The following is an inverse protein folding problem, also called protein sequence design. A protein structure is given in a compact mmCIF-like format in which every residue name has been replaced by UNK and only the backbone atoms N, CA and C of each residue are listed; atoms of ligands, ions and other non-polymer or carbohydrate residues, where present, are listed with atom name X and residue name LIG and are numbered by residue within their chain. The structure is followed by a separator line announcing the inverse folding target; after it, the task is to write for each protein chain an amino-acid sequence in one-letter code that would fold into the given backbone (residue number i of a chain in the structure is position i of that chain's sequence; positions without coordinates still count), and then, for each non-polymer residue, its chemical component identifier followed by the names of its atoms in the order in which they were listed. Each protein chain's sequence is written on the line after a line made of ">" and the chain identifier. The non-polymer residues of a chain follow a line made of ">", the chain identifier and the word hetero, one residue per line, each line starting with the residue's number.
data_IF_091985567197
#
_entry.id   IF_091985567197
#
_cell.length_a   1.000
_cell.length_b   1.000
_cell.length_c   1.000
_cell.angle_alpha   90.00
_cell.angle_beta   90.00
_cell.angle_gamma   90.00
#
_symmetry.space_group_name_H-M   'P 1'
#
loop_
_entity.id
_entity.type
_entity.pdbx_description
1 polymer ?
#
# COMPACT_ATOMS: atom_id res chain seq x y z
N UNK A 1 -11.87 16.89 -13.60
CA UNK A 1 -12.75 16.03 -12.63
C UNK A 1 -12.29 16.12 -11.20
N UNK A 2 -13.27 15.89 -10.11
CA UNK A 2 -13.09 16.66 -8.93
C UNK A 2 -11.98 15.59 -8.27
N UNK A 3 -10.66 15.89 -7.97
CA UNK A 3 -10.23 15.35 -6.65
C UNK A 3 -11.27 15.41 -5.19
N UNK A 4 -11.65 14.76 -4.67
CA UNK A 4 -12.55 14.91 -3.54
C UNK A 4 -11.76 15.00 -2.24
N UNK A 5 -11.36 16.12 -2.24
CA UNK A 5 -10.03 16.50 -1.13
C UNK A 5 -10.90 16.42 0.21
N UNK A 6 -10.19 14.73 1.20
CA UNK A 6 -10.73 14.85 2.29
C UNK A 6 -11.98 14.43 2.90
N UNK A 7 -12.75 13.21 2.82
CA UNK A 7 -13.10 12.56 3.80
C UNK A 7 -12.37 12.13 4.98
N UNK A 8 -13.15 12.47 6.02
CA UNK A 8 -12.39 11.89 7.47
C UNK A 8 -12.31 10.50 7.34
N UNK A 9 -12.05 10.06 6.49
CA UNK A 9 -11.93 8.54 6.60
C UNK A 9 -11.46 7.53 5.39
N UNK A 10 -10.34 6.47 5.85
CA UNK A 10 -9.83 6.10 4.86
C UNK A 10 -9.89 5.45 3.77
N UNK A 11 -9.99 5.57 2.16
CA UNK A 11 -10.80 4.70 1.12
C UNK A 11 -10.47 3.28 1.89
N UNK A 12 -11.42 2.14 1.88
CA UNK A 12 -11.42 0.81 1.84
C UNK A 12 -11.25 0.31 0.39
N UNK A 13 -10.00 -0.52 0.44
CA UNK A 13 -9.92 -1.33 -0.63
C UNK A 13 -10.05 -2.41 -0.29
N UNK A 14 -10.71 -3.63 -0.81
CA UNK A 14 -11.31 -5.05 -0.64
C UNK A 14 -10.12 -5.93 -1.69
N UNK A 15 -9.86 -6.67 -0.76
CA UNK A 15 -8.64 -7.79 -1.51
C UNK A 15 -9.02 -9.28 -1.71
N UNK A 16 -9.24 -9.77 -2.45
CA UNK A 16 -9.63 -10.79 -3.28
C UNK A 16 -8.64 -11.77 -3.66
N UNK A 17 -8.75 -13.23 -3.45
CA UNK A 17 -7.39 -14.17 -3.19
C UNK A 17 -7.24 -14.32 -4.90
N UNK A 18 -7.67 -13.67 -6.11
CA UNK A 18 -6.82 -13.92 -7.32
C UNK A 18 -6.12 -12.33 -7.75
N UNK A 19 -5.62 -11.70 -6.97
CA UNK A 19 -4.67 -10.69 -6.31
C UNK A 19 -5.18 -9.34 -7.07
N UNK A 20 -6.53 -9.44 -7.31
CA UNK A 20 -7.78 -8.11 -7.61
C UNK A 20 -8.26 -7.37 -6.03
N UNK A 21 -7.92 -6.17 -6.47
CA UNK A 21 -7.88 -4.93 -5.35
C UNK A 21 -9.33 -4.12 -5.97
N UNK A 22 -10.27 -4.17 -5.13
CA UNK A 22 -11.30 -3.60 -5.36
C UNK A 22 -11.84 -2.18 -4.83
N UNK A 23 -11.31 -0.94 -4.94
CA UNK A 23 -11.85 0.62 -4.63
C UNK A 23 -13.47 0.62 -4.14
N UNK A 24 -13.73 0.70 -2.84
CA UNK A 24 -15.11 0.61 -2.80
C UNK A 24 -15.35 2.23 -2.73
N UNK A 25 -14.26 3.33 -2.35
CA UNK A 25 -14.57 4.52 -2.74
C UNK A 25 -15.08 5.09 -4.07
N UNK A 26 -14.05 4.61 -4.79
CA UNK A 26 -14.36 4.33 -6.86
C UNK A 26 -15.19 3.43 -7.00
N UNK A 27 -15.67 2.51 -6.78
CA UNK A 27 -16.13 1.42 -7.08
C UNK A 27 -15.74 0.65 -8.42
N UNK A 28 -14.36 0.93 -8.23
CA UNK A 28 -13.43 0.01 -9.50
C UNK A 28 -11.90 -0.86 -8.90
N UNK A 29 -12.04 -1.53 -9.78
CA UNK A 29 -10.48 -2.51 -9.56
C UNK A 29 -9.35 -1.81 -10.05
N UNK A 30 -8.18 -1.71 -9.03
CA UNK A 30 -7.13 -1.42 -8.66
C UNK A 30 -6.10 -1.60 -8.82
N UNK A 31 -5.50 -1.43 -9.36
CA UNK A 31 -3.96 -1.78 -9.36
C UNK A 31 -2.97 -1.74 -7.73
N UNK A 32 -2.05 -2.19 -7.80
CA UNK A 32 -0.97 -1.53 -6.78
C UNK A 32 -0.10 -0.59 -7.10
N UNK A 33 -0.17 -0.48 -8.00
CA UNK A 33 0.53 0.55 -8.92
C UNK A 33 -0.19 2.11 -9.00
N UNK A 34 -1.64 1.74 -9.25
CA UNK A 34 -3.15 2.81 -8.44
C UNK A 34 -2.80 3.01 -6.93
N UNK A 35 -2.41 2.16 -5.66
CA UNK A 35 -2.61 2.16 -4.69
C UNK A 35 -1.53 3.21 -4.40
N UNK A 36 -0.31 2.98 -5.35
CA UNK A 36 0.93 4.42 -4.91
C UNK A 36 0.93 5.38 -5.31
N UNK A 37 0.18 5.57 -6.41
CA UNK A 37 -0.12 6.70 -6.64
C UNK A 37 -1.17 7.51 -6.23
N UNK A 38 -1.97 6.85 -5.18
CA UNK A 38 -3.32 7.21 -4.17
C UNK A 38 -2.47 7.86 -2.76
N UNK A 39 -1.34 7.24 -2.44
CA UNK A 39 -0.28 7.43 -1.52
C UNK A 39 0.61 8.42 -1.79
N UNK A 40 0.99 8.82 -2.97
CA UNK A 40 1.83 10.29 -3.61
C UNK A 40 0.70 11.11 -3.72
N UNK A 41 -0.76 10.79 -3.64
CA UNK A 41 -1.50 12.26 -3.94
C UNK A 41 -1.94 12.67 -2.58
N UNK A 42 -1.77 11.71 -1.76
CA UNK A 42 -2.27 12.23 -0.10
C UNK A 42 -3.38 11.71 -0.07
N UNK A 43 -3.77 10.71 -0.24
CA UNK A 43 -4.81 9.56 0.07
C UNK A 43 -4.72 8.44 0.76
N UNK A 44 -5.57 8.74 1.81
CA UNK A 44 -5.52 7.81 2.82
C UNK A 44 -6.61 6.59 2.49
N UNK A 45 -5.54 5.23 2.19
CA UNK A 45 -6.88 3.87 2.53
C UNK A 45 -6.37 2.75 3.41
N UNK A 46 -7.37 1.81 3.84
CA UNK A 46 -7.16 0.73 4.05
C UNK A 46 -7.22 -0.77 3.48
N UNK A 47 -6.51 -2.09 3.42
CA UNK A 47 -7.04 -2.73 2.52
C UNK A 47 -7.62 -3.96 3.94
N UNK A 48 -8.79 -4.56 3.73
CA UNK A 48 -8.95 -5.45 3.99
C UNK A 48 -9.22 -6.74 2.81
N UNK A 49 -8.82 -7.99 3.56
CA UNK A 49 -8.92 -9.16 2.76
C UNK A 49 -10.76 -9.18 2.93
N UNK A 50 -11.35 -9.76 1.53
CA UNK A 50 -12.83 -9.81 0.81
C UNK A 50 -13.06 -11.14 1.48
N UNK A 51 -12.68 -12.21 1.98
CA UNK A 51 -13.27 -13.23 2.44
C UNK A 51 -12.82 -13.21 4.11
N UNK A 52 -12.29 -12.91 4.61
CA UNK A 52 -11.62 -13.26 6.07
C UNK A 52 -12.18 -11.82 6.88
N UNK A 53 -11.94 -10.44 6.08
CA UNK A 53 -12.01 -9.11 7.01
C UNK A 53 -10.75 -9.13 7.09
N UNK A 54 -9.74 -9.74 7.24
CA UNK A 54 -8.53 -9.39 7.98
C UNK A 54 -7.54 -8.39 7.65
N UNK A 55 -7.56 -7.51 8.32
CA UNK A 55 -6.82 -6.14 7.71
C UNK A 55 -4.85 -6.48 7.27
N UNK A 56 -4.66 -5.78 5.92
CA UNK A 56 -3.95 -6.83 5.52
C UNK A 56 -2.45 -4.94 4.66
N UNK A 57 -3.49 -4.06 5.62
CA UNK A 57 -2.76 -2.85 5.13
C UNK A 57 -1.26 -2.82 5.21
N UNK A 58 -0.87 -3.24 5.90
CA UNK A 58 0.66 -3.21 6.02
C UNK A 58 1.40 -4.37 5.37
N UNK A 59 0.65 -4.98 5.10
CA UNK A 59 0.99 -6.44 4.35
C UNK A 59 1.15 -5.37 2.59
N UNK A 60 0.43 -5.44 2.02
CA UNK A 60 0.12 -4.31 0.62
C UNK A 60 1.05 -3.29 0.58
N UNK A 61 1.17 -2.60 1.84
CA UNK A 61 2.10 -0.97 2.23
C UNK A 61 3.69 -1.72 1.30
N UNK A 62 3.84 -2.59 2.61
CA UNK A 62 4.96 -3.51 1.98
C UNK A 62 5.55 -3.95 0.62
N UNK A 63 4.43 -4.81 0.57
CA UNK A 63 4.50 -4.82 -1.05
C UNK A 63 4.95 -3.81 -2.24
N UNK A 64 4.18 -2.75 -1.84
CA UNK A 64 3.96 -1.66 -2.77
C UNK A 64 5.69 -1.26 -2.72
N UNK A 65 6.01 -0.96 -1.50
CA UNK A 65 7.49 -0.57 -1.25
C UNK A 65 8.52 -1.52 -2.03
N UNK A 66 8.54 -2.77 -1.81
CA UNK A 66 9.22 -3.99 -2.76
C UNK A 66 8.91 -3.55 -3.79
N UNK A 67 8.01 -3.84 -4.78
CA UNK A 67 7.74 -3.52 -6.30
C UNK A 67 8.59 -2.57 -6.87
N UNK A 68 7.80 -1.02 -5.94
CA UNK A 68 8.27 0.45 -6.73
C UNK A 68 10.30 -0.19 -6.33
N UNK A 69 10.57 -0.50 -5.08
CA UNK A 69 12.50 -0.70 -5.50
C UNK A 69 12.80 -1.56 -6.59
N UNK A 70 11.94 -2.57 -6.80
CA UNK A 70 12.40 -3.90 -8.03
C UNK A 70 12.47 -2.42 -9.15
N UNK A 71 11.36 -1.79 -9.52
CA UNK A 71 11.20 -1.30 -10.67
C UNK A 71 12.13 0.06 -10.69
N UNK A 72 12.75 0.82 -9.98
CA UNK A 72 13.79 1.89 -9.44
C UNK A 72 15.02 1.08 -10.55
N UNK A 73 15.30 -0.25 -10.55
CA UNK A 73 16.52 -0.60 -11.29
C UNK A 73 17.54 -0.11 -10.46
N UNK A 74 18.39 0.96 -11.10
CA UNK A 74 19.44 1.83 -10.47
C UNK A 74 19.72 2.46 -9.60
N UNK A 75 18.37 3.24 -9.10
CA UNK A 75 18.16 4.34 -8.58
C UNK A 75 17.43 3.67 -7.23
N UNK A 76 18.27 3.01 -6.51
CA UNK A 76 17.95 2.52 -5.23
C UNK A 76 16.85 3.81 -4.52
N UNK A 77 15.53 3.83 -4.17
CA UNK A 77 15.13 5.22 -3.47
C UNK A 77 15.25 4.75 -2.02
N UNK A 78 15.26 3.64 -1.63
CA UNK A 78 15.99 3.12 0.04
C UNK A 78 17.37 3.07 0.23
N UNK A 79 18.02 4.25 0.78
CA UNK A 79 19.52 3.43 1.37
C UNK A 79 19.91 2.55 1.81
N UNK A 80 20.76 1.17 1.54
CA UNK A 80 20.89 0.14 2.41
C UNK A 80 21.20 0.42 3.67
N UNK A 81 21.29 1.26 4.19
CA UNK A 81 21.57 1.68 5.73
C UNK A 81 20.04 1.76 6.24
N UNK A 82 18.97 2.32 5.33
CA UNK A 82 18.04 2.88 5.76
C UNK A 82 16.89 0.79 6.25
N UNK A 83 17.51 0.10 5.20
CA UNK A 83 16.78 -1.24 5.52
C UNK A 83 17.84 -1.94 6.23
N UNK A 84 19.07 -1.62 6.78
CA UNK A 84 19.49 -2.44 7.76
C UNK A 84 18.93 -1.69 9.43
N UNK A 85 18.18 -0.97 9.42
CA UNK A 85 17.60 0.23 10.38
C UNK A 85 16.49 -0.52 10.30
N UNK A 86 15.48 -0.64 9.05
CA UNK A 86 13.99 -1.34 9.19
C UNK A 86 14.45 -2.90 9.85
N UNK A 87 15.10 -3.88 8.78
CA UNK A 87 15.88 -5.22 10.00
C UNK A 87 15.84 -5.01 11.45
N UNK A 88 16.78 -4.51 11.85
CA UNK A 88 17.07 -3.75 13.22
C UNK A 88 16.09 -3.57 13.94
N UNK A 89 14.86 -3.00 13.78
CA UNK A 89 14.06 -2.53 14.51
C UNK A 89 13.25 -4.04 14.85
N UNK A 90 13.02 -4.93 14.01
CA UNK A 90 12.81 -6.14 13.92
C UNK A 90 13.41 -7.27 15.33
N UNK A 91 14.32 -6.66 15.89
CA UNK A 91 15.30 -7.60 16.45
C UNK A 91 15.20 -6.77 18.04
N UNK A 92 14.93 -5.53 17.80
CA UNK A 92 14.66 -4.59 19.71
C UNK A 92 13.21 -4.86 20.12
N UNK A 93 12.56 -5.53 19.48
CA UNK A 93 11.25 -5.59 19.87
C UNK A 93 11.13 -7.00 20.62
N UNK A 94 12.05 -8.02 21.58
CA UNK A 94 11.97 -9.08 22.24
C UNK A 94 12.87 -8.83 23.42
#
# INVERSE_FOLDING_TARGET
>A
MSAKKGSDKPTVIKKYANRRLYDTGRSSYVTLDDLCQMIKEGYDFVVYDAKSGEDLTRGVLTQIIVEQEAKSGNNNLLPTNFLRQLIGFYGDNM
#
